data_IF_376662491769
#
_entry.id   IF_376662491769
#
_cell.length_a   1.000
_cell.length_b   1.000
_cell.length_c   1.000
_cell.angle_alpha   90.00
_cell.angle_beta   90.00
_cell.angle_gamma   90.00
#
_symmetry.space_group_name_H-M   'P 1'
#
loop_
_entity.id
_entity.type
_entity.pdbx_description
1 polymer ?
#
# COMPACT_ATOMS: atom_id res chain seq x y z
N UNK A 1 -34.34 -14.53 29.02
CA UNK A 1 -33.99 -13.79 27.75
C UNK A 1 -33.90 -12.70 27.62
N UNK A 2 -32.09 -12.63 27.73
CA UNK A 2 -31.11 -11.29 27.87
C UNK A 2 -29.43 -11.68 27.91
N UNK A 3 -29.57 -12.22 26.21
CA UNK A 3 -28.04 -12.53 25.65
C UNK A 3 -28.05 -12.05 24.24
N UNK A 4 -27.14 -11.24 23.52
CA UNK A 4 -26.05 -11.05 23.93
C UNK A 4 -25.60 -9.85 23.41
N UNK A 5 -25.40 -8.97 24.65
CA UNK A 5 -24.00 -7.86 24.27
C UNK A 5 -23.02 -8.34 24.59
N UNK A 6 -22.26 -8.84 23.83
CA UNK A 6 -21.18 -9.38 23.22
C UNK A 6 -20.24 -8.74 22.14
N UNK A 7 -20.41 -7.29 22.01
CA UNK A 7 -19.50 -6.74 21.19
C UNK A 7 -17.98 -6.75 21.60
N UNK A 8 -16.94 -7.50 21.91
CA UNK A 8 -16.06 -7.90 22.03
C UNK A 8 -14.94 -6.77 21.21
N UNK A 9 -14.95 -5.96 21.37
CA UNK A 9 -13.55 -5.29 20.76
C UNK A 9 -12.43 -5.61 20.27
N UNK A 10 -12.68 -6.17 18.98
CA UNK A 10 -11.32 -6.85 18.51
C UNK A 10 -11.41 -6.65 17.14
N UNK A 11 -10.08 -5.31 17.09
CA UNK A 11 -9.79 -4.41 15.99
C UNK A 11 -10.49 -3.73 15.29
N UNK A 12 -11.08 -2.98 15.42
CA UNK A 12 -12.29 -1.88 14.40
C UNK A 12 -11.55 -1.06 13.23
N UNK A 13 -11.08 -2.05 12.68
CA UNK A 13 -9.80 -0.92 11.65
C UNK A 13 -10.86 -0.01 10.76
N UNK A 14 -10.37 1.01 10.47
CA UNK A 14 -10.46 1.82 9.29
C UNK A 14 -10.13 1.33 7.93
N UNK A 15 -11.22 1.59 6.80
CA UNK A 15 -10.89 0.71 5.91
C UNK A 15 -11.90 2.07 4.76
N UNK A 16 -10.69 3.09 3.88
CA UNK A 16 -10.86 3.51 2.89
C UNK A 16 -12.33 2.95 2.02
N UNK A 17 -12.95 3.53 1.28
CA UNK A 17 -13.45 3.65 -0.15
C UNK A 17 -13.86 4.58 -0.69
N UNK A 18 -13.35 4.61 -2.50
CA UNK A 18 -13.60 5.38 -3.29
C UNK A 18 -15.23 4.89 -4.06
N UNK A 19 -16.12 5.78 -4.32
CA UNK A 19 -17.36 6.30 -5.09
C UNK A 19 -16.54 6.12 -6.88
N UNK A 20 -17.10 4.85 -7.74
CA UNK A 20 -16.35 4.40 -9.25
C UNK A 20 -17.02 5.44 -9.89
N UNK A 21 -18.01 6.22 -9.41
CA UNK A 21 -19.05 7.19 -10.31
C UNK A 21 -19.12 8.87 -10.05
N UNK A 22 -18.60 9.14 -9.01
CA UNK A 22 -18.47 10.32 -7.99
C UNK A 22 -17.12 11.07 -7.15
N UNK A 23 -16.64 9.55 -7.63
CA UNK A 23 -14.84 9.98 -6.83
C UNK A 23 -15.02 10.29 -5.55
N UNK A 24 -16.13 10.79 -4.87
CA UNK A 24 -16.21 10.55 -3.62
C UNK A 24 -15.76 9.41 -2.33
N UNK A 25 -14.91 10.40 -1.53
CA UNK A 25 -13.65 9.22 -0.33
C UNK A 25 -14.95 9.10 0.71
N UNK A 26 -14.38 7.66 1.35
CA UNK A 26 -15.29 7.33 2.98
C UNK A 26 -14.37 6.56 3.54
N UNK A 27 -14.02 7.01 5.00
CA UNK A 27 -13.42 6.34 5.82
C UNK A 27 -14.67 5.78 6.70
N UNK A 28 -14.59 4.24 6.85
CA UNK A 28 -15.77 3.32 7.46
C UNK A 28 -14.92 2.54 8.32
N UNK A 29 -15.56 2.28 9.86
CA UNK A 29 -15.24 1.88 10.87
C UNK A 29 -15.93 0.17 10.67
N UNK A 30 -14.83 -0.54 10.29
CA UNK A 30 -15.79 -1.90 10.59
C UNK A 30 -15.01 -2.65 11.06
N UNK A 31 -16.23 -4.01 11.51
CA UNK A 31 -15.38 -5.14 12.31
C UNK A 31 -14.68 -6.35 10.98
N UNK A 32 -13.75 -6.48 11.61
CA UNK A 32 -12.91 -8.11 10.40
C UNK A 32 -14.36 -9.01 10.83
N UNK A 33 -15.12 -9.01 9.84
CA UNK A 33 -15.78 -10.19 9.20
C UNK A 33 -17.04 -9.82 9.07
N UNK A 34 -17.65 -8.28 8.95
CA UNK A 34 -18.58 -7.85 8.93
C UNK A 34 -18.90 -7.58 7.39
N UNK A 35 -20.00 -7.27 6.70
CA UNK A 35 -20.23 -6.76 5.43
C UNK A 35 -20.11 -5.39 4.83
N UNK A 36 -19.31 -5.22 4.19
CA UNK A 36 -18.78 -3.43 3.98
C UNK A 36 -19.94 -3.18 2.95
N UNK A 37 -19.69 -2.14 3.04
CA UNK A 37 -20.66 -1.40 2.05
C UNK A 37 -20.57 -0.71 0.72
N UNK A 38 -21.57 -1.73 -0.20
CA UNK A 38 -20.74 -1.79 -1.37
C UNK A 38 -21.55 -0.37 -2.12
N UNK A 39 -22.54 0.87 -1.91
CA UNK A 39 -22.98 1.68 -2.08
C UNK A 39 -23.08 2.80 -1.90
N UNK A 40 -22.90 4.15 -2.61
CA UNK A 40 -22.14 5.34 -2.16
C UNK A 40 -23.45 5.96 -1.77
N UNK A 41 -23.93 6.86 -0.44
CA UNK A 41 -24.68 7.42 -0.12
C UNK A 41 -25.13 8.68 -0.90
N UNK A 42 -23.96 9.62 -1.69
CA UNK A 42 -24.14 10.42 -2.05
C UNK A 42 -25.02 10.15 -3.87
N UNK A 43 -24.43 9.00 -3.93
CA UNK A 43 -24.77 8.87 -5.63
C UNK A 43 -25.89 7.65 -6.06
N UNK A 44 -25.84 6.97 -5.23
CA UNK A 44 -26.00 5.28 -5.33
C UNK A 44 -24.76 4.68 -6.41
N UNK A 45 -24.05 5.33 -6.64
CA UNK A 45 -23.41 4.55 -6.91
C UNK A 45 -22.05 3.56 -6.12
N UNK A 46 -21.01 2.46 -7.07
CA UNK A 46 -20.58 1.30 -6.50
C UNK A 46 -19.52 2.15 -5.71
N UNK A 47 -19.22 1.37 -4.59
CA UNK A 47 -18.08 1.71 -3.52
C UNK A 47 -16.70 0.53 -3.93
N UNK A 48 -15.86 1.18 -3.90
CA UNK A 48 -14.61 0.47 -4.20
C UNK A 48 -13.43 0.40 -2.95
N UNK A 49 -12.82 -0.51 -2.38
CA UNK A 49 -11.84 -0.44 -1.26
C UNK A 49 -11.03 -0.07 -1.50
N UNK A 50 -10.27 1.17 -1.18
CA UNK A 50 -9.02 1.68 -1.63
C UNK A 50 -8.02 1.44 -0.90
N UNK A 51 -6.64 1.25 -1.29
CA UNK A 51 -5.45 1.08 -0.44
C UNK A 51 -4.61 2.41 -0.63
N UNK A 52 -4.23 3.22 0.37
CA UNK A 52 -3.20 4.05 0.28
C UNK A 52 -2.12 3.53 0.42
N UNK A 53 -1.31 4.53 -0.14
CA UNK A 53 0.23 4.03 -0.58
C UNK A 53 0.86 4.15 0.51
N UNK A 54 1.72 3.40 1.01
CA UNK A 54 2.36 3.02 2.51
C UNK A 54 3.83 2.87 1.91
N UNK A 55 4.65 3.57 2.39
CA UNK A 55 5.89 3.42 2.47
C UNK A 55 6.60 2.26 2.94
N UNK A 56 7.10 1.14 2.31
CA UNK A 56 7.92 0.16 3.36
C UNK A 56 9.22 0.20 3.17
N UNK A 57 9.89 -0.26 3.99
CA UNK A 57 11.43 -0.33 4.58
C UNK A 57 12.46 -2.01 4.21
N UNK A 58 12.93 -2.06 3.89
CA UNK A 58 13.29 -3.41 4.11
C UNK A 58 14.69 -2.89 5.12
N UNK A 59 14.67 -4.10 5.56
CA UNK A 59 15.57 -4.19 6.55
C UNK A 59 16.63 -5.50 6.55
N UNK A 60 17.52 -5.67 5.71
CA UNK A 60 18.13 -7.23 5.91
C UNK A 60 19.35 -7.13 4.86
N UNK A 61 20.54 -7.61 5.30
CA UNK A 61 22.16 -7.89 4.21
C UNK A 61 22.06 -8.41 3.46
N UNK A 62 20.71 -9.01 2.59
CA UNK A 62 21.00 -9.28 1.40
C UNK A 62 19.90 -8.65 0.31
N UNK A 63 19.26 -7.45 0.73
CA UNK A 63 18.37 -6.79 -0.04
C UNK A 63 19.27 -5.55 -0.51
N UNK A 64 20.20 -4.99 -0.58
CA UNK A 64 21.28 -4.25 -0.87
C UNK A 64 22.02 -4.48 -2.13
N UNK A 65 22.50 -5.66 -1.99
CA UNK A 65 23.61 -6.30 -2.75
C UNK A 65 22.93 -6.83 -4.67
N UNK A 66 21.95 -7.85 -4.30
CA UNK A 66 21.73 -8.21 -5.78
C UNK A 66 20.73 -7.76 -6.79
N UNK A 67 19.76 -6.80 -6.06
CA UNK A 67 18.77 -5.84 -7.38
C UNK A 67 19.41 -4.98 -7.71
N UNK A 68 20.46 -3.91 -7.00
CA UNK A 68 20.99 -2.81 -7.96
C UNK A 68 21.35 -3.51 -9.08
N UNK A 69 20.90 -3.43 -10.57
CA UNK A 69 21.78 -3.62 -11.57
C UNK A 69 22.89 -2.65 -11.76
N UNK A 70 24.42 -3.84 -11.58
CA UNK A 70 25.48 -2.98 -11.76
C UNK A 70 25.18 -2.85 -13.17
N UNK A 71 25.74 -1.36 -13.71
CA UNK A 71 25.38 -1.16 -14.88
C UNK A 71 26.93 -1.88 -15.68
N UNK A 72 26.79 -2.37 -16.62
CA UNK A 72 28.16 -3.21 -16.91
C UNK A 72 29.08 -2.35 -17.00
N UNK A 73 30.38 -2.37 -16.71
CA UNK A 73 30.81 -1.79 -17.20
C UNK A 73 31.67 -2.99 -18.46
N UNK A 74 31.26 -2.07 -19.75
CA UNK A 74 31.83 -2.88 -20.94
C UNK A 74 33.25 -2.32 -20.90
N UNK A 75 34.21 -2.84 -20.70
CA UNK A 75 35.74 -2.99 -20.50
C UNK A 75 35.78 -2.79 -22.54
N UNK A 76 37.17 -2.00 -22.68
CA UNK A 76 37.77 -1.72 -23.70
C UNK A 76 37.57 -0.39 -24.73
N UNK A 77 38.94 0.22 -24.79
CA UNK A 77 39.33 1.10 -25.50
C UNK A 77 39.83 2.71 -25.45
N UNK A 78 41.39 2.52 -24.95
CA UNK A 78 42.72 3.10 -25.26
C UNK A 78 42.41 4.94 -24.81
N UNK A 79 42.84 5.26 -23.73
CA UNK A 79 44.24 6.23 -24.05
C UNK A 79 44.61 6.79 -22.93
N UNK A 80 45.86 6.54 -22.90
CA UNK A 80 47.52 7.27 -21.84
C UNK A 80 46.44 8.73 -21.62
N UNK A 81 46.95 9.23 -20.73
CA UNK A 81 48.10 9.93 -20.19
C UNK A 81 48.32 10.01 -18.85
N UNK A 82 49.20 10.39 -18.23
CA UNK A 82 50.41 10.73 -16.98
C UNK A 82 49.85 11.61 -15.87
N UNK A 83 49.75 11.77 -15.03
CA UNK A 83 50.24 13.17 -14.04
C UNK A 83 50.55 12.74 -12.32
N UNK A 84 51.84 12.56 -12.09
CA UNK A 84 51.90 12.70 -10.82
C UNK A 84 51.61 14.19 -9.57
N UNK A 85 51.19 13.91 -8.42
CA UNK A 85 51.83 14.12 -7.31
C UNK A 85 50.91 14.46 -5.80
#
# INVERSE_FOLDING_TARGET
MREKNKKEVRIMPIYEFECEKCHERYEIMTNIGEDLPKTCVKCGGNLKKIFSPVGIVFKGSGFYTTDYKRKSSESEGSKNSEGEK
#
